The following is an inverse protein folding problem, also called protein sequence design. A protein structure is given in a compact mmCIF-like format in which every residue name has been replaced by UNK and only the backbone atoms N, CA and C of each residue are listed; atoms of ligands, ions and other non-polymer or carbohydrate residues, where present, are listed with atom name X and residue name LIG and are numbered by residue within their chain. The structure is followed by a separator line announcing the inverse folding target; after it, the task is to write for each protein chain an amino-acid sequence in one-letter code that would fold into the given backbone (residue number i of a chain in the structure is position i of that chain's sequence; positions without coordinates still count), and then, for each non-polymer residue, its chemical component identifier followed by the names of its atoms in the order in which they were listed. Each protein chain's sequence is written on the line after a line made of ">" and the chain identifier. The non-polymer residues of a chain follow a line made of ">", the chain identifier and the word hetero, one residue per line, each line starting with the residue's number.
data_IF_455043646845
#
_entry.id   IF_455043646845
#
_cell.length_a   1.000
_cell.length_b   1.000
_cell.length_c   1.000
_cell.angle_alpha   90.00
_cell.angle_beta   90.00
_cell.angle_gamma   90.00
#
_symmetry.space_group_name_H-M   'P 1'
#
loop_
_entity.id
_entity.type
_entity.pdbx_description
1 polymer ?
#
# COMPACT_ATOMS: atom_id res chain seq x y z
N UNK A 1 17.14 2.49 23.30
CA UNK A 1 15.90 1.36 22.86
C UNK A 1 15.35 1.95 22.26
N UNK A 2 15.76 3.01 21.04
CA UNK A 2 15.69 3.92 19.15
C UNK A 2 15.71 2.82 18.92
N UNK A 3 16.90 1.93 18.51
CA UNK A 3 17.46 0.86 17.80
C UNK A 3 16.12 0.29 16.71
N UNK A 4 15.64 -0.33 17.73
CA UNK A 4 14.59 -1.58 17.74
C UNK A 4 13.58 -0.74 16.98
N UNK A 5 12.87 0.60 17.13
CA UNK A 5 11.76 1.22 16.95
C UNK A 5 11.77 2.13 15.44
N UNK A 6 13.33 2.12 14.91
CA UNK A 6 13.97 3.02 13.92
C UNK A 6 14.11 1.60 12.86
N UNK A 7 14.69 0.13 13.13
CA UNK A 7 14.82 -0.55 12.30
C UNK A 7 13.18 -1.08 11.95
N UNK A 8 12.22 -0.96 12.96
CA UNK A 8 10.93 -1.85 12.93
C UNK A 8 10.21 -0.81 11.70
N UNK A 9 10.52 0.58 11.70
CA UNK A 9 10.04 1.62 10.83
C UNK A 9 10.83 1.33 9.66
N UNK A 10 11.78 0.94 9.21
CA UNK A 10 12.72 0.90 8.01
C UNK A 10 11.72 -0.49 7.56
N UNK A 11 11.39 -1.52 8.09
CA UNK A 11 11.40 -2.70 7.41
C UNK A 11 9.64 -2.82 7.19
N UNK A 12 8.96 -2.03 7.98
CA UNK A 12 7.74 -1.62 7.45
C UNK A 12 7.19 -0.62 6.49
N UNK A 13 8.38 0.04 6.18
CA UNK A 13 8.32 1.22 4.86
C UNK A 13 8.45 0.12 3.43
N UNK A 14 9.30 -0.87 3.38
CA UNK A 14 9.79 -1.42 2.50
C UNK A 14 8.48 -2.69 2.62
N UNK A 15 7.91 -2.81 3.20
CA UNK A 15 7.16 -3.77 3.20
C UNK A 15 5.25 -3.40 3.08
N UNK A 16 5.34 -2.00 3.43
CA UNK A 16 3.39 -1.54 2.49
C UNK A 16 4.21 -1.05 1.33
N UNK A 17 5.37 -0.48 0.94
CA UNK A 17 5.71 0.06 -0.35
C UNK A 17 5.67 -1.45 -1.60
N UNK A 18 6.21 -2.51 -0.76
CA UNK A 18 6.09 -3.82 -1.54
C UNK A 18 4.22 -4.23 -2.35
N UNK A 19 3.89 -4.36 -1.03
CA UNK A 19 2.30 -4.14 -1.24
C UNK A 19 1.51 -3.11 -1.71
N UNK A 20 1.87 -1.89 -1.62
CA UNK A 20 1.14 -0.74 -2.59
C UNK A 20 1.56 -0.96 -4.24
N UNK A 21 3.16 -1.54 -4.49
CA UNK A 21 3.66 -1.68 -5.73
C UNK A 21 2.86 -2.93 -6.57
N UNK A 22 3.13 -4.21 -5.39
CA UNK A 22 2.07 -5.56 -6.13
C UNK A 22 0.64 -5.05 -6.57
N UNK A 23 0.13 -4.33 -5.54
CA UNK A 23 -1.46 -3.79 -5.47
C UNK A 23 -1.78 -3.03 -6.73
N UNK A 24 -0.90 -2.12 -7.02
CA UNK A 24 -1.04 -1.18 -8.40
C UNK A 24 -0.99 -2.22 -9.26
N UNK A 25 0.47 -2.73 -9.33
CA UNK A 25 0.45 -3.85 -10.68
C UNK A 25 -0.84 -4.47 -10.95
N UNK A 26 -1.53 -5.31 -9.95
CA UNK A 26 -2.74 -6.07 -10.51
C UNK A 26 -3.82 -5.38 -10.96
N UNK A 27 -3.98 -3.87 -10.18
CA UNK A 27 -4.75 -3.19 -10.82
C UNK A 27 -4.40 -3.05 -12.43
N UNK A 28 -2.86 -2.39 -12.95
CA UNK A 28 -2.85 -1.86 -13.85
C UNK A 28 -3.56 -3.15 -15.05
N UNK A 29 -3.32 -3.94 -14.49
CA UNK A 29 -3.39 -5.38 -15.32
C UNK A 29 -5.07 -5.50 -15.72
N UNK A 30 -6.06 -5.03 -14.83
CA UNK A 30 -7.68 -5.12 -15.26
C UNK A 30 -7.83 -3.99 -16.75
N UNK A 31 -7.96 -5.20 -17.56
CA UNK A 31 -8.05 -4.63 -18.81
C UNK A 31 -9.49 -4.48 -18.85
N UNK A 32 -10.40 -5.45 -18.54
CA UNK A 32 -12.07 -5.09 -18.79
C UNK A 32 -12.32 -3.96 -18.59
N UNK A 33 -13.19 -3.63 -19.33
CA UNK A 33 -14.21 -1.89 -19.25
C UNK A 33 -15.18 -2.26 -18.25
N UNK A 34 -16.30 -1.24 -17.43
CA UNK A 34 -17.05 -1.51 -16.24
C UNK A 34 -17.69 -2.49 -16.99
N UNK A 35 -18.41 -2.34 -17.99
CA UNK A 35 -19.63 -3.00 -18.23
C UNK A 35 -19.49 -4.81 -18.59
N UNK A 36 -18.44 -5.11 -18.61
CA UNK A 36 -17.60 -6.41 -18.74
C UNK A 36 -17.43 -6.88 -17.80
N UNK A 37 -17.59 -6.83 -16.13
CA UNK A 37 -17.00 -6.86 -15.27
C UNK A 37 -18.59 -7.69 -14.48
N UNK A 38 -17.84 -8.82 -13.80
CA UNK A 38 -19.13 -8.91 -12.99
C UNK A 38 -18.87 -8.80 -11.20
N UNK A 39 -20.15 -8.40 -10.81
CA UNK A 39 -19.84 -8.04 -9.49
C UNK A 39 -19.06 -8.49 -8.17
N UNK A 40 -18.35 -9.59 -8.67
CA UNK A 40 -17.41 -10.14 -7.39
C UNK A 40 -16.16 -9.92 -8.52
N UNK A 41 -15.53 -9.42 -9.53
CA UNK A 41 -14.80 -8.44 -10.04
C UNK A 41 -14.74 -6.81 -9.99
N UNK A 42 -15.56 -6.79 -9.49
CA UNK A 42 -15.94 -4.86 -9.19
C UNK A 42 -15.46 -5.05 -7.85
N UNK A 43 -16.05 -6.22 -6.95
CA UNK A 43 -15.84 -6.00 -5.38
C UNK A 43 -14.50 -6.03 -5.30
N UNK A 44 -13.55 -6.99 -5.88
CA UNK A 44 -12.25 -7.25 -6.01
C UNK A 44 -11.32 -6.05 -6.23
N UNK A 45 -12.04 -5.45 -7.20
CA UNK A 45 -11.23 -3.88 -7.72
C UNK A 45 -10.91 -3.05 -6.58
N UNK A 46 -12.20 -2.83 -6.28
CA UNK A 46 -12.56 -1.84 -5.26
C UNK A 46 -11.89 -2.11 -4.08
N UNK A 47 -11.77 -3.43 -3.16
CA UNK A 47 -10.99 -4.09 -2.37
C UNK A 47 -9.25 -4.13 -2.76
N UNK A 48 -9.17 -3.96 -4.05
CA UNK A 48 -7.73 -3.88 -4.19
C UNK A 48 -7.33 -1.82 -4.32
N UNK A 49 -7.82 -1.06 -4.89
CA UNK A 49 -8.36 0.12 -4.62
C UNK A 49 -7.91 0.60 -3.09
N UNK A 50 -8.56 -0.15 -2.24
CA UNK A 50 -8.73 0.09 -0.94
C UNK A 50 -7.41 -0.40 -0.17
N UNK A 51 -7.03 -1.26 -0.84
CA UNK A 51 -5.56 -2.02 0.02
C UNK A 51 -4.37 -0.57 -0.43
N UNK A 52 -4.28 -0.06 -1.74
CA UNK A 52 -3.45 0.91 -2.38
C UNK A 52 -3.57 1.93 -1.49
N UNK A 53 -4.73 2.69 -1.19
CA UNK A 53 -4.45 3.83 -0.45
C UNK A 53 -4.30 3.56 0.39
N UNK A 54 -4.66 2.85 1.48
CA UNK A 54 -4.29 2.14 2.53
C UNK A 54 -2.74 2.40 2.88
N UNK A 55 -2.10 1.43 1.92
CA UNK A 55 -0.94 1.47 2.03
C UNK A 55 -0.20 2.55 1.69
N UNK A 56 -0.68 3.68 0.40
CA UNK A 56 -0.48 4.97 0.80
C UNK A 56 -0.46 5.94 1.91
N UNK A 57 -1.64 5.78 2.66
CA UNK A 57 -1.19 7.03 3.72
C UNK A 57 -0.40 6.19 4.50
N UNK A 58 -0.57 4.55 4.85
CA UNK A 58 0.40 4.27 5.72
C UNK A 58 2.05 4.66 5.68
N UNK A 59 2.22 4.49 4.49
CA UNK A 59 3.55 5.18 3.93
C UNK A 59 4.14 6.61 4.74
N UNK A 60 2.81 7.43 4.18
CA UNK A 60 3.23 9.05 4.54
C UNK A 60 3.60 8.99 6.09
N UNK A 61 2.33 8.23 6.63
CA UNK A 61 2.65 8.25 8.36
C UNK A 61 4.05 7.77 8.27
N UNK A 62 4.43 6.39 7.98
CA UNK A 62 6.09 6.17 8.64
C UNK A 62 7.24 7.08 7.51
N UNK A 63 6.65 7.64 6.82
CA UNK A 63 7.89 8.30 6.50
C UNK A 63 8.24 9.39 7.40
N UNK A 64 7.00 10.51 7.80
CA UNK A 64 7.08 11.37 8.77
C UNK A 64 7.55 10.70 9.99
N UNK A 65 6.98 9.72 10.60
CA UNK A 65 7.90 8.97 11.74
C UNK A 65 8.91 9.06 11.83
N UNK A 66 9.58 8.03 10.77
CA UNK A 66 11.11 8.19 10.40
C UNK A 66 11.96 9.12 10.83
N UNK A 67 11.51 10.43 10.04
CA UNK A 67 12.01 11.74 10.12
C UNK A 67 12.31 12.21 11.14
N UNK A 68 11.37 12.41 12.10
CA UNK A 68 11.79 12.26 13.72
C UNK A 68 12.54 11.30 14.59
N UNK A 69 12.27 10.21 14.19
CA UNK A 69 13.31 9.35 14.72
C UNK A 69 14.86 9.73 14.23
N UNK A 70 15.30 10.19 13.15
CA UNK A 70 16.41 10.91 12.33
C UNK A 70 17.56 12.15 12.89
N UNK A 71 15.97 12.66 13.76
CA UNK A 71 16.22 14.00 14.30
C UNK A 71 17.04 14.07 15.22
#
# INVERSE_FOLDING_TARGET
>A
MSFKVTEYVDERLVEIEKLKSETFNWLKNVTKTVDELTKEEEIEILEKKMIYYSASGALEELSRLKKKLDE
#
